data_IF_260488492272
#
_entry.id   IF_260488492272
#
_cell.length_a   1.000
_cell.length_b   1.000
_cell.length_c   1.000
_cell.angle_alpha   90.00
_cell.angle_beta   90.00
_cell.angle_gamma   90.00
#
_symmetry.space_group_name_H-M   'P 1'
#
loop_
_entity.id
_entity.type
_entity.pdbx_description
1 polymer ?
#
# COMPACT_ATOMS: atom_id res chain seq x y z
N UNK A 1 18.12 -15.51 10.52
CA UNK A 1 16.92 -15.17 11.13
C UNK A 1 16.02 -14.61 9.84
N UNK A 2 15.09 -14.51 9.44
CA UNK A 2 14.45 -13.45 7.98
C UNK A 2 13.77 -13.23 9.17
N UNK A 3 13.76 -11.47 9.27
CA UNK A 3 12.96 -10.88 9.96
C UNK A 3 11.81 -9.60 8.40
N UNK A 4 10.40 -10.41 8.40
CA UNK A 4 9.73 -9.49 8.20
C UNK A 4 9.52 -8.19 8.60
N UNK A 5 9.50 -7.60 7.90
CA UNK A 5 9.27 -6.26 8.41
C UNK A 5 7.85 -5.49 7.62
N UNK A 6 6.81 -5.43 8.69
CA UNK A 6 5.18 -4.90 8.33
C UNK A 6 5.00 -3.55 8.14
N UNK A 7 5.10 -2.66 7.32
CA UNK A 7 4.79 -1.10 7.42
C UNK A 7 2.89 -0.78 7.47
N UNK A 8 3.24 -0.44 8.33
CA UNK A 8 1.36 0.14 8.44
C UNK A 8 1.25 1.27 8.87
N UNK A 9 0.65 2.21 7.90
CA UNK A 9 0.48 3.50 7.83
C UNK A 9 -1.22 3.97 7.93
N UNK A 10 -1.64 4.49 9.13
CA UNK A 10 -3.11 5.11 8.84
C UNK A 10 -3.13 6.13 8.68
N UNK A 11 -4.08 6.61 7.05
CA UNK A 11 -4.39 7.65 6.92
C UNK A 11 -5.44 8.33 5.73
N UNK A 12 -6.49 9.34 6.38
CA UNK A 12 -7.26 9.57 5.21
C UNK A 12 -8.86 8.65 5.78
N UNK A 13 -8.63 8.18 6.68
CA UNK A 13 -9.87 6.42 6.74
C UNK A 13 -9.20 5.56 6.05
N UNK A 14 -8.17 5.28 5.52
CA UNK A 14 -7.51 4.10 5.32
C UNK A 14 -6.51 3.80 6.06
N UNK A 15 -6.19 2.24 5.98
CA UNK A 15 -4.61 1.65 6.59
C UNK A 15 -4.08 0.93 5.19
N UNK A 16 -2.88 1.44 5.14
CA UNK A 16 -2.10 1.10 4.21
C UNK A 16 -1.16 -0.07 4.98
N UNK A 17 -0.83 -1.00 4.04
CA UNK A 17 0.01 -2.66 4.65
C UNK A 17 1.21 -2.53 3.36
N UNK A 18 2.48 -2.77 3.51
CA UNK A 18 3.43 -3.00 3.38
C UNK A 18 4.30 -3.93 3.93
N UNK A 19 4.55 -5.17 2.96
CA UNK A 19 5.98 -5.89 3.46
C UNK A 19 6.82 -5.77 2.97
N UNK A 20 7.71 -5.69 3.48
CA UNK A 20 9.51 -5.70 3.02
C UNK A 20 10.23 -6.75 3.29
N UNK A 21 10.98 -6.95 2.11
CA UNK A 21 11.71 -7.97 2.18
C UNK A 21 10.88 -9.55 1.71
N UNK A 22 9.63 -9.37 0.74
CA UNK A 22 8.99 -10.01 0.14
C UNK A 22 9.71 -10.30 -1.42
N UNK A 23 8.71 -11.09 -2.09
CA UNK A 23 9.00 -11.24 -3.12
C UNK A 23 9.11 -9.70 -4.07
N UNK A 24 9.07 -9.63 -5.58
CA UNK A 24 8.51 -8.45 -6.14
C UNK A 24 7.53 -9.01 -7.22
N UNK A 25 6.89 -8.24 -7.22
CA UNK A 25 7.06 -6.52 -7.11
C UNK A 25 6.58 -6.33 -5.75
N UNK A 26 7.09 -5.29 -5.46
CA UNK A 26 6.88 -4.44 -3.96
C UNK A 26 4.75 -3.56 -4.32
N UNK A 27 4.14 -4.18 -3.33
CA UNK A 27 3.08 -3.66 -3.59
C UNK A 27 2.54 -3.17 -2.03
N UNK A 28 1.28 -1.94 -1.96
CA UNK A 28 0.72 -2.23 -0.52
C UNK A 28 -1.03 -2.47 -0.97
N UNK A 29 -1.38 -3.12 0.46
CA UNK A 29 -2.59 -3.09 0.17
C UNK A 29 -3.32 -2.36 1.07
N UNK A 30 -4.28 -1.86 1.16
CA UNK A 30 -4.91 -0.27 1.12
C UNK A 30 -6.50 -1.13 1.84
N UNK A 31 -6.72 -1.09 2.51
CA UNK A 31 -7.81 -1.10 3.52
C UNK A 31 -8.99 0.05 4.09
N UNK A 32 -9.88 -0.43 4.32
CA UNK A 32 -10.99 0.51 4.24
C UNK A 32 -12.38 0.08 5.38
N UNK A 33 -12.26 0.21 6.67
CA UNK A 33 -13.52 -0.60 7.35
C UNK A 33 -13.24 -2.31 7.78
N UNK A 34 -11.64 -2.30 7.22
CA UNK A 34 -11.73 -3.85 7.48
C UNK A 34 -11.60 -4.55 6.26
N UNK A 35 -11.92 -3.98 5.02
CA UNK A 35 -11.95 -4.57 3.83
C UNK A 35 -10.54 -4.39 3.57
N UNK A 36 -10.25 -5.00 2.65
CA UNK A 36 -9.51 -4.84 1.06
C UNK A 36 -10.35 -4.17 0.08
N UNK A 37 -9.54 -2.99 0.10
CA UNK A 37 -10.20 -2.16 -1.20
C UNK A 37 -9.16 -1.58 -2.62
N UNK A 38 -8.37 -2.41 -2.22
CA UNK A 38 -7.08 -2.07 -3.19
C UNK A 38 -5.58 -2.78 -3.14
N UNK A 39 -5.29 -3.16 -3.97
CA UNK A 39 -3.99 -4.15 -3.71
C UNK A 39 -3.30 -3.30 -4.96
N UNK A 40 -2.53 -2.42 -4.95
CA UNK A 40 -1.36 -1.77 -5.54
C UNK A 40 -0.20 -2.03 -6.00
N UNK A 41 0.34 -2.41 -7.12
CA UNK A 41 2.04 -2.61 -7.51
C UNK A 41 2.69 -1.15 -7.59
N UNK A 42 3.72 -0.85 -6.26
CA UNK A 42 4.20 0.27 -6.42
C UNK A 42 5.27 0.44 -7.17
N UNK A 43 5.64 -0.74 -7.78
CA UNK A 43 6.86 -0.43 -9.08
C UNK A 43 6.57 -0.53 -10.68
N UNK A 44 4.91 -1.15 -10.32
CA UNK A 44 4.81 -1.03 -11.86
C UNK A 44 3.53 0.29 -11.98
N UNK A 45 3.51 0.90 -11.05
CA UNK A 45 1.93 1.81 -10.79
C UNK A 45 0.96 1.62 -11.22
N UNK A 46 0.18 -0.02 -10.90
CA UNK A 46 -0.96 -0.35 -11.90
C UNK A 46 -1.69 -1.01 -10.54
N UNK A 47 -2.67 -1.21 -10.93
CA UNK A 47 -3.72 -2.44 -10.08
C UNK A 47 -3.46 -3.15 -9.83
N UNK A 48 -3.13 -4.25 -8.79
CA UNK A 48 -3.11 -5.75 -9.44
C UNK A 48 -4.95 -6.37 -8.84
N UNK A 49 -5.41 -5.58 -7.83
CA UNK A 49 -6.63 -6.08 -7.37
C UNK A 49 -7.24 -4.74 -6.92
N UNK A 50 -8.82 -4.76 -7.19
CA UNK A 50 -9.21 -3.59 -6.29
C UNK A 50 -9.79 -2.52 -7.01
N UNK A 51 -10.05 -1.47 -6.59
CA UNK A 51 -10.01 -0.16 -7.49
C UNK A 51 -9.61 1.00 -7.39
N UNK A 52 -8.53 1.31 -7.87
CA UNK A 52 -7.74 2.58 -7.78
C UNK A 52 -8.53 3.41 -7.68
N UNK A 53 -8.69 4.55 -6.75
CA UNK A 53 -9.68 5.41 -6.56
C UNK A 53 -8.63 6.72 -6.61
N UNK A 54 -9.13 8.10 -7.41
CA UNK A 54 -7.78 8.97 -6.83
C UNK A 54 -7.43 9.73 -5.90
N UNK A 55 -8.54 9.61 -4.72
CA UNK A 55 -8.23 9.68 -3.44
C UNK A 55 -6.83 8.33 -3.02
N UNK A 56 -6.91 7.24 -3.32
CA UNK A 56 -6.52 6.56 -2.38
C UNK A 56 -5.20 6.46 -3.12
N UNK A 57 -4.89 6.67 -4.24
CA UNK A 57 -3.64 6.56 -5.40
C UNK A 57 -2.83 8.10 -4.94
N UNK A 58 -3.82 9.39 -4.63
CA UNK A 58 -2.81 10.56 -4.16
C UNK A 58 -2.37 10.10 -2.49
N UNK A 59 -3.29 9.33 -1.92
CA UNK A 59 -2.62 9.08 -0.33
C UNK A 59 -1.08 7.90 -0.59
N UNK A 60 -1.10 7.22 -1.46
CA UNK A 60 0.03 6.38 -1.96
C UNK A 60 1.07 6.85 -2.58
N UNK A 61 1.35 7.80 -2.92
CA UNK A 61 1.97 8.98 -3.66
C UNK A 61 2.55 10.11 -2.85
N UNK A 62 1.62 10.66 -1.54
CA UNK A 62 1.66 11.57 -0.64
C UNK A 62 2.83 10.26 0.13
N UNK A 63 2.61 9.38 0.58
CA UNK A 63 3.29 8.70 1.63
C UNK A 63 4.71 8.28 0.97
N UNK A 64 4.25 7.76 -0.05
CA UNK A 64 5.80 7.50 -0.75
C UNK A 64 6.84 8.66 -0.80
N UNK A 65 6.13 9.80 -1.11
CA UNK A 65 7.11 10.93 -0.67
C UNK A 65 8.26 11.18 0.53
N UNK A 66 6.73 10.97 1.77
CA UNK A 66 7.29 10.84 3.51
C UNK A 66 7.88 9.77 3.51
N UNK A 67 8.30 8.67 2.43
CA UNK A 67 8.71 7.66 2.34
C UNK A 67 8.63 6.32 4.06
N UNK A 68 7.11 6.81 3.98
CA UNK A 68 6.19 6.02 4.99
C UNK A 68 5.68 4.88 4.06
N UNK A 69 6.15 4.40 2.66
CA UNK A 69 5.82 3.22 2.05
C UNK A 69 6.91 2.59 1.07
#
# INVERSE_FOLDING_TARGET
MVTFSIGKVRRGGYVLLTWKGDHRPRHVHVYRDGRLVLKWDLENGKAISGKATRKVLQLIEQLQRESQL
#
